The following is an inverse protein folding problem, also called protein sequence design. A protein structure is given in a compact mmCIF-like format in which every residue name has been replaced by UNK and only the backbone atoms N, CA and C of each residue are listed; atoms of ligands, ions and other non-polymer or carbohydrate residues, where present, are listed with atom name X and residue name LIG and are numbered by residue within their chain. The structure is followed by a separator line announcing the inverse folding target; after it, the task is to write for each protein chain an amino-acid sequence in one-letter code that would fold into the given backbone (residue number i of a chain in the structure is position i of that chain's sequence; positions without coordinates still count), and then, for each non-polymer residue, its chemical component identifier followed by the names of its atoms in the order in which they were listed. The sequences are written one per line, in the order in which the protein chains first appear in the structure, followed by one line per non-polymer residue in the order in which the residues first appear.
data_IF_702533656899
#
_entry.id   IF_702533656899
#
_cell.length_a   1.000
_cell.length_b   1.000
_cell.length_c   1.000
_cell.angle_alpha   90.00
_cell.angle_beta   90.00
_cell.angle_gamma   90.00
#
_symmetry.space_group_name_H-M   'P 1'
#
loop_
_entity.id
_entity.type
_entity.pdbx_description
1 polymer ?
#
# COMPACT_ATOMS: atom_id res chain seq x y z
N UNK A 1 14.74 -12.19 18.97
CA UNK A 1 13.87 -13.13 18.08
C UNK A 1 13.27 -12.13 17.35
N UNK A 2 13.40 -12.30 15.63
CA UNK A 2 12.67 -11.40 14.78
C UNK A 2 10.70 -11.55 14.42
N UNK A 3 10.46 -10.69 14.60
CA UNK A 3 8.74 -10.70 14.46
C UNK A 3 8.73 -9.91 12.93
N UNK A 4 8.47 -10.66 12.23
CA UNK A 4 8.06 -10.05 10.50
C UNK A 4 6.72 -9.44 10.83
N UNK A 5 6.58 -7.92 10.67
CA UNK A 5 5.84 -6.80 10.27
C UNK A 5 5.03 -7.19 9.13
N UNK A 6 3.92 -7.03 8.56
CA UNK A 6 3.34 -7.21 7.43
C UNK A 6 2.10 -6.63 7.64
N UNK A 7 1.75 -5.70 6.46
CA UNK A 7 0.80 -4.43 6.48
C UNK A 7 0.54 -4.51 4.76
N UNK A 8 -0.72 -4.98 4.91
CA UNK A 8 -1.09 -4.77 3.15
C UNK A 8 -2.39 -4.60 2.97
N UNK A 9 -2.64 -4.07 2.14
CA UNK A 9 -4.05 -3.34 1.57
C UNK A 9 -4.51 -3.32 0.35
N UNK A 10 -5.98 -3.59 -0.09
CA UNK A 10 -5.97 -3.87 -1.22
C UNK A 10 -7.19 -3.55 -1.66
N UNK A 11 -7.57 -2.54 -2.69
CA UNK A 11 -8.99 -1.91 -2.88
C UNK A 11 -9.20 -2.47 -4.54
N UNK A 12 -10.38 -3.18 -4.50
CA UNK A 12 -10.99 -3.29 -5.52
C UNK A 12 -12.16 -2.18 -5.96
N UNK A 13 -12.27 -1.79 -7.06
CA UNK A 13 -13.01 -1.04 -7.52
C UNK A 13 -13.66 -1.37 -8.88
N UNK A 14 -14.91 -1.92 -8.07
CA UNK A 14 -16.03 -2.30 -9.93
C UNK A 14 -17.32 -1.41 -9.33
N UNK A 15 -17.84 -1.12 -10.83
CA UNK A 15 -19.01 -0.12 -10.76
C UNK A 15 -19.42 0.08 -9.89
N UNK A 16 -18.16 1.18 -9.77
CA UNK A 16 -18.89 2.50 -8.38
C UNK A 16 -18.40 2.05 -7.07
N UNK A 17 -17.81 0.70 -6.76
CA UNK A 17 -18.09 0.00 -5.27
C UNK A 17 -16.30 0.01 -5.17
N UNK A 18 -16.66 0.01 -4.19
CA UNK A 18 -14.93 -0.37 -3.73
C UNK A 18 -14.93 -1.49 -2.63
N UNK A 19 -14.22 -2.14 -2.90
CA UNK A 19 -14.28 -3.17 -1.09
C UNK A 19 -12.74 -2.99 -1.16
N UNK A 20 -12.44 -3.15 0.08
CA UNK A 20 -11.18 -3.33 0.92
C UNK A 20 -10.79 -4.21 1.81
N UNK A 21 -9.78 -4.85 1.18
CA UNK A 21 -8.93 -5.65 1.88
C UNK A 21 -7.59 -5.65 2.55
N UNK A 22 -7.94 -5.85 3.61
CA UNK A 22 -6.58 -6.04 4.58
C UNK A 22 -6.25 -6.55 5.65
N UNK A 23 -4.73 -6.80 5.28
CA UNK A 23 -4.34 -7.90 6.33
C UNK A 23 -2.96 -7.70 6.87
N UNK A 24 -2.90 -7.67 7.97
CA UNK A 24 -1.54 -7.35 9.29
C UNK A 24 -1.18 -8.20 10.37
N UNK A 25 0.13 -7.81 10.25
CA UNK A 25 0.34 -9.13 11.30
C UNK A 25 1.48 -8.56 12.02
N UNK A 26 1.56 -8.50 13.49
CA UNK A 26 2.31 -7.33 14.03
C UNK A 26 2.75 -6.15 13.82
N UNK A 27 0.92 -5.59 13.58
CA UNK A 27 1.12 -4.06 13.16
C UNK A 27 0.25 -3.31 13.94
N UNK A 28 0.73 -2.66 14.76
CA UNK A 28 -0.27 -1.86 16.01
C UNK A 28 -1.51 -0.58 14.83
N UNK A 29 -2.79 -0.06 15.45
CA UNK A 29 -3.24 0.41 14.48
C UNK A 29 -2.17 1.90 14.35
N UNK A 30 -1.58 2.25 15.45
CA UNK A 30 -0.55 3.60 14.99
C UNK A 30 0.06 3.55 13.96
N UNK A 31 0.59 2.38 13.66
CA UNK A 31 1.93 1.96 12.36
C UNK A 31 0.92 1.82 11.40
N UNK A 32 -0.14 1.17 11.51
CA UNK A 32 -0.77 1.09 10.56
C UNK A 32 -1.61 2.24 9.49
N UNK A 33 -1.81 3.42 10.19
CA UNK A 33 -1.77 4.53 9.40
C UNK A 33 -0.48 5.72 9.65
N UNK A 34 0.58 5.14 10.13
CA UNK A 34 2.10 5.65 9.44
C UNK A 34 2.05 5.01 8.12
N UNK A 35 2.21 3.63 8.08
CA UNK A 35 2.22 2.91 6.87
C UNK A 35 1.65 3.61 5.69
N UNK A 36 0.02 3.51 5.80
CA UNK A 36 -0.46 4.42 4.89
C UNK A 36 0.02 6.25 4.74
N UNK A 37 0.49 6.43 5.18
CA UNK A 37 0.86 8.18 5.22
C UNK A 37 2.16 7.97 4.39
N UNK A 38 2.70 6.53 5.03
CA UNK A 38 4.43 6.27 3.89
C UNK A 38 3.93 6.15 2.40
N UNK A 39 2.99 5.47 2.00
CA UNK A 39 2.40 4.78 1.00
C UNK A 39 1.74 6.19 -0.12
N UNK A 40 0.90 7.02 0.75
CA UNK A 40 0.27 8.14 0.18
C UNK A 40 1.68 8.89 -0.12
N UNK A 41 2.65 9.51 0.72
CA UNK A 41 4.00 10.10 0.59
C UNK A 41 4.49 9.43 -1.11
N UNK A 42 4.66 7.81 -1.30
CA UNK A 42 5.21 7.33 -2.23
C UNK A 42 4.58 7.79 -3.36
N UNK A 43 3.15 7.51 -3.33
CA UNK A 43 2.27 7.90 -4.69
C UNK A 43 2.69 8.91 -5.20
N UNK A 44 2.61 10.23 -4.25
CA UNK A 44 2.77 11.66 -4.51
C UNK A 44 4.35 11.82 -5.17
N UNK A 45 5.07 11.14 -4.88
CA UNK A 45 6.67 10.79 -5.33
C UNK A 45 6.62 10.66 -6.58
N UNK A 46 5.90 9.70 -6.92
CA UNK A 46 5.72 9.00 -8.02
C UNK A 46 5.24 9.58 -9.58
N UNK A 47 4.11 10.39 -8.78
CA UNK A 47 3.56 11.42 -9.57
C UNK A 47 4.56 12.72 -10.23
N UNK A 48 5.27 12.87 -9.08
CA UNK A 48 5.98 14.40 -9.06
C UNK A 48 7.23 13.97 -10.37
N UNK A 49 7.83 12.73 -10.69
CA UNK A 49 8.46 11.96 -10.89
C UNK A 49 7.84 11.67 -12.65
N UNK A 50 6.36 11.87 -12.62
CA UNK A 50 6.00 11.82 -14.10
C UNK A 50 5.99 10.44 -14.46
N UNK A 51 6.01 9.08 -13.22
CA UNK A 51 6.01 8.28 -13.95
C UNK A 51 4.48 7.64 -13.38
N UNK A 52 3.85 6.97 -14.18
CA UNK A 52 2.87 6.22 -14.84
C UNK A 52 2.29 5.31 -13.63
N UNK A 53 3.15 4.42 -13.31
CA UNK A 53 2.96 3.12 -12.70
C UNK A 53 3.21 4.04 -10.83
N UNK A 54 1.83 3.95 -10.06
CA UNK A 54 1.80 4.40 -9.06
C UNK A 54 2.57 3.84 -8.21
N UNK A 55 2.75 1.99 -8.43
CA UNK A 55 3.27 0.99 -7.60
C UNK A 55 4.14 0.46 -8.46
N UNK A 56 5.22 0.35 -8.05
CA UNK A 56 6.30 -0.40 -8.77
C UNK A 56 6.65 -1.84 -7.87
N UNK A 57 5.22 -2.64 -8.24
CA UNK A 57 5.46 -4.23 -7.85
C UNK A 57 6.94 -4.70 -8.00
N UNK A 58 7.14 -5.75 -6.93
CA UNK A 58 8.47 -6.21 -7.36
C UNK A 58 8.76 -7.25 -8.24
N UNK A 59 7.30 -7.48 -8.34
CA UNK A 59 7.74 -8.66 -9.69
C UNK A 59 7.46 -7.92 -11.01
N UNK A 60 7.68 -7.78 -11.08
CA UNK A 60 7.27 -7.57 -11.88
C UNK A 60 6.41 -7.68 -13.09
N UNK A 61 6.75 -8.09 -12.88
CA UNK A 61 6.00 -8.51 -13.73
C UNK A 61 5.77 -8.18 -14.12
N UNK A 62 5.74 -7.99 -14.24
CA UNK A 62 5.46 -8.22 -14.56
C UNK A 62 5.14 -8.62 -14.72
#
# INVERSE_FOLDING_TARGET
MNKEKVFALKFLMEDGNIKTQMHSKNVSPPEAIGLLETAKDQILENIRKGRKEIFKSSKKDE
#
